data_IF_608294786731
#
_entry.id   IF_608294786731
#
_cell.length_a   1.000
_cell.length_b   1.000
_cell.length_c   1.000
_cell.angle_alpha   90.00
_cell.angle_beta   90.00
_cell.angle_gamma   90.00
#
_symmetry.space_group_name_H-M   'P 1'
#
loop_
_entity.id
_entity.type
_entity.pdbx_description
1 polymer ?
#
# COMPACT_ATOMS: atom_id res chain seq x y z
N UNK A 1 -44.58 33.37 -17.10
CA UNK A 1 -43.80 32.72 -18.82
C UNK A 1 -41.76 33.60 -18.64
N UNK A 2 -41.34 33.33 -17.46
CA UNK A 2 -40.66 31.98 -17.03
C UNK A 2 -39.51 31.57 -18.23
N UNK A 3 -38.66 32.45 -18.58
CA UNK A 3 -37.83 32.19 -19.02
C UNK A 3 -36.58 32.24 -18.20
N UNK A 4 -36.23 31.16 -16.87
CA UNK A 4 -35.27 31.01 -16.34
C UNK A 4 -35.12 29.60 -15.83
N UNK A 5 -35.43 28.60 -16.48
CA UNK A 5 -35.29 27.54 -16.51
C UNK A 5 -33.80 26.43 -17.01
N UNK A 6 -32.81 27.17 -17.39
CA UNK A 6 -31.62 26.62 -17.79
C UNK A 6 -30.39 27.22 -17.32
N UNK A 7 -30.56 27.24 -15.94
CA UNK A 7 -29.61 27.72 -15.65
C UNK A 7 -29.01 26.71 -13.56
N UNK A 8 -29.57 25.47 -13.91
CA UNK A 8 -29.42 24.76 -12.95
C UNK A 8 -28.47 23.37 -13.12
N UNK A 9 -27.72 23.27 -13.99
CA UNK A 9 -26.50 22.05 -14.10
C UNK A 9 -25.55 22.31 -14.37
N UNK A 10 -24.91 23.35 -13.36
CA UNK A 10 -23.61 23.20 -12.98
C UNK A 10 -23.52 23.11 -11.62
N UNK A 11 -22.14 22.17 -11.19
CA UNK A 11 -21.88 22.20 -10.02
C UNK A 11 -22.48 20.55 -9.08
N UNK A 12 -21.85 19.16 -9.84
CA UNK A 12 -21.90 18.57 -8.79
C UNK A 12 -20.81 17.54 -9.26
N UNK A 13 -19.55 18.22 -9.95
CA UNK A 13 -18.20 17.18 -9.33
C UNK A 13 -17.93 17.44 -8.35
N UNK A 14 -18.45 16.67 -7.40
CA UNK A 14 -18.10 16.50 -5.88
C UNK A 14 -16.40 16.19 -5.91
N UNK A 15 -15.71 17.29 -5.76
CA UNK A 15 -14.06 17.15 -4.67
C UNK A 15 -14.09 15.99 -4.43
N UNK A 16 -13.54 15.01 -4.99
CA UNK A 16 -13.54 13.38 -4.35
C UNK A 16 -12.40 14.06 -3.04
N UNK A 17 -12.86 14.66 -1.83
CA UNK A 17 -12.02 14.24 -0.85
C UNK A 17 -10.71 13.35 -0.22
N UNK A 18 -9.75 13.55 -0.88
CA UNK A 18 -8.78 12.61 -0.67
C UNK A 18 -8.88 12.07 0.74
N UNK A 19 -8.64 10.91 1.00
CA UNK A 19 -8.59 9.92 1.99
C UNK A 19 -7.22 10.06 2.92
N UNK A 20 -6.05 10.18 1.93
CA UNK A 20 -5.04 10.42 2.88
C UNK A 20 -4.29 11.49 2.55
N UNK A 21 -3.45 12.49 3.27
CA UNK A 21 -2.75 13.48 2.91
C UNK A 21 -1.11 13.45 3.09
N UNK A 22 -0.53 12.15 2.77
CA UNK A 22 0.59 11.50 2.47
C UNK A 22 1.02 10.15 2.37
N UNK A 23 1.73 9.62 1.23
CA UNK A 23 2.02 8.33 0.74
C UNK A 23 3.61 7.91 1.01
N UNK A 24 4.16 7.05 1.74
CA UNK A 24 5.15 6.45 2.02
C UNK A 24 5.57 5.54 0.42
N UNK A 25 6.70 5.95 -0.16
CA UNK A 25 6.53 5.10 -1.30
C UNK A 25 8.40 4.47 -1.71
N UNK A 26 8.56 3.48 -1.33
CA UNK A 26 9.42 2.32 -1.20
C UNK A 26 9.81 2.18 -3.02
N UNK A 27 10.82 2.30 -3.17
CA UNK A 27 11.73 2.11 -4.81
C UNK A 27 13.16 1.95 -4.36
N UNK A 28 13.25 1.36 -5.39
CA UNK A 28 15.34 0.71 -4.78
C UNK A 28 16.22 1.56 -5.26
N UNK A 29 17.18 1.13 -5.92
CA UNK A 29 18.59 2.20 -6.11
C UNK A 29 19.03 2.17 -7.66
N UNK A 30 18.39 1.42 -8.07
CA UNK A 30 18.94 1.17 -9.80
C UNK A 30 17.24 1.25 -10.53
N UNK A 31 18.10 2.45 -11.52
CA UNK A 31 16.66 2.85 -13.06
C UNK A 31 16.12 1.81 -13.48
N UNK A 32 16.87 0.10 -13.26
CA UNK A 32 16.16 -0.73 -14.33
C UNK A 32 16.65 -0.80 -15.83
N UNK A 33 15.90 -1.76 -16.48
CA UNK A 33 16.78 -1.89 -18.16
C UNK A 33 15.43 -0.97 -18.75
N UNK A 34 13.98 -0.92 -18.58
CA UNK A 34 13.20 -0.66 -19.22
C UNK A 34 12.60 0.26 -19.07
N UNK A 35 12.44 1.82 -19.89
CA UNK A 35 12.41 3.14 -19.46
C UNK A 35 10.92 3.30 -19.07
N UNK A 36 9.82 2.43 -19.18
CA UNK A 36 8.52 2.43 -18.48
C UNK A 36 8.98 2.30 -17.12
N UNK A 37 10.10 1.94 -16.99
CA UNK A 37 9.65 1.96 -14.86
C UNK A 37 9.81 3.75 -14.66
N UNK A 38 10.94 4.35 -15.37
CA UNK A 38 10.84 5.73 -15.27
C UNK A 38 9.87 6.65 -15.40
N UNK A 39 9.19 5.88 -17.02
CA UNK A 39 7.81 6.68 -16.63
C UNK A 39 6.59 6.48 -15.67
N UNK A 40 6.35 5.34 -15.19
CA UNK A 40 5.41 5.48 -14.59
C UNK A 40 5.76 6.28 -13.02
N UNK A 41 6.76 6.29 -12.98
CA UNK A 41 7.73 7.29 -11.75
C UNK A 41 7.11 8.32 -12.03
N UNK A 42 7.22 9.10 -13.12
CA UNK A 42 7.07 10.53 -13.94
C UNK A 42 5.51 10.61 -13.16
N UNK A 43 4.29 9.45 -14.14
CA UNK A 43 3.35 9.59 -13.99
C UNK A 43 2.57 9.43 -12.24
N UNK A 44 3.22 8.66 -11.59
CA UNK A 44 2.81 8.75 -10.05
C UNK A 44 3.23 10.00 -9.71
N UNK A 45 4.51 10.65 -9.47
CA UNK A 45 4.81 12.26 -9.44
C UNK A 45 3.59 13.25 -9.35
N UNK A 46 3.10 13.21 -10.61
CA UNK A 46 2.15 14.05 -11.10
C UNK A 46 0.81 13.61 -10.55
N UNK A 47 0.46 12.13 -10.01
CA UNK A 47 -0.69 12.03 -9.79
C UNK A 47 -1.00 13.03 -8.16
N UNK A 48 0.67 12.45 -7.71
CA UNK A 48 0.46 12.98 -6.02
C UNK A 48 0.80 14.78 -6.52
N UNK A 49 1.34 15.47 -7.11
CA UNK A 49 0.85 16.55 -7.14
C UNK A 49 -0.44 17.29 -7.86
N UNK A 50 -1.06 16.79 -8.61
CA UNK A 50 -2.33 16.87 -8.90
C UNK A 50 -2.99 16.66 -7.98
N UNK A 51 -3.01 15.65 -7.21
CA UNK A 51 -4.01 15.43 -6.21
C UNK A 51 -3.06 15.69 -4.88
N UNK A 52 -2.62 16.79 -4.95
CA UNK A 52 -1.89 17.71 -3.54
C UNK A 52 -1.39 16.46 -1.90
N UNK A 53 -0.92 15.51 -2.58
CA UNK A 53 -0.79 14.84 -1.57
C UNK A 53 1.18 14.62 -1.37
N UNK A 54 1.31 14.80 0.14
CA UNK A 54 2.57 14.94 0.23
C UNK A 54 3.57 13.80 0.07
N UNK A 55 4.63 13.52 -0.26
CA UNK A 55 5.38 12.27 -0.80
C UNK A 55 6.39 12.28 0.66
N UNK A 56 6.72 10.77 1.25
CA UNK A 56 7.23 10.25 2.12
C UNK A 56 8.80 9.46 1.67
N UNK A 57 9.58 9.78 1.48
CA UNK A 57 10.73 8.64 1.01
C UNK A 57 12.13 8.63 1.83
N UNK A 58 12.91 7.34 1.83
CA UNK A 58 14.13 7.41 2.43
C UNK A 58 15.36 8.16 2.44
N UNK A 59 15.26 9.47 1.58
CA UNK A 59 16.12 10.73 2.42
C UNK A 59 17.08 10.91 1.07
N UNK A 60 17.16 10.50 0.18
CA UNK A 60 18.42 10.87 -0.53
C UNK A 60 18.42 12.16 -1.22
N UNK A 61 19.20 13.37 -1.01
CA UNK A 61 19.54 14.88 -0.96
C UNK A 61 20.81 15.39 -1.81
N UNK A 62 20.47 16.33 -2.44
CA UNK A 62 20.14 17.71 -1.64
C UNK A 62 20.00 19.12 -2.54
N UNK A 63 19.16 20.00 -1.94
CA UNK A 63 18.98 21.36 -2.57
C UNK A 63 17.58 21.95 -2.61
N UNK A 64 17.15 22.84 -2.52
CA UNK A 64 15.47 23.70 -2.43
C UNK A 64 14.13 22.44 -3.14
N UNK A 65 13.57 21.35 -2.22
CA UNK A 65 13.02 20.22 -2.76
C UNK A 65 13.77 19.49 -3.77
N UNK A 66 14.98 19.13 -4.09
CA UNK A 66 15.90 19.46 -5.03
C UNK A 66 15.29 18.34 -6.43
N UNK A 67 14.43 18.73 -7.25
CA UNK A 67 13.02 19.52 -7.60
C UNK A 67 11.82 18.86 -7.38
N UNK A 68 11.01 18.72 -6.70
CA UNK A 68 10.48 17.47 -6.49
C UNK A 68 11.44 16.00 -5.93
N UNK A 69 11.23 14.85 -5.47
CA UNK A 69 12.24 13.11 -5.59
C UNK A 69 12.56 12.98 -7.08
N UNK A 70 12.41 14.17 -7.88
CA UNK A 70 12.41 13.70 -9.46
C UNK A 70 11.55 12.31 -10.19
N UNK A 71 10.16 12.45 -9.59
CA UNK A 71 9.27 11.92 -9.66
C UNK A 71 9.66 10.43 -9.82
N UNK A 72 9.43 9.85 -8.51
CA UNK A 72 9.38 8.70 -8.05
C UNK A 72 10.64 7.45 -8.12
N UNK A 73 11.78 8.13 -8.66
CA UNK A 73 12.79 7.09 -9.44
C UNK A 73 14.13 7.21 -8.72
N UNK A 74 14.13 6.15 -7.68
CA UNK A 74 15.67 5.40 -7.51
C UNK A 74 14.63 3.95 -7.50
N UNK A 75 15.31 2.93 -8.38
CA UNK A 75 14.39 1.90 -8.76
C UNK A 75 15.15 0.37 -8.55
N UNK A 76 13.51 -0.64 -8.09
CA UNK A 76 13.64 -1.84 -6.99
C UNK A 76 15.40 -2.59 -6.65
N UNK A 77 15.28 -3.37 -5.95
CA UNK A 77 16.07 -4.30 -5.43
C UNK A 77 15.82 -5.45 -4.45
N UNK A 78 16.72 -6.14 -3.12
CA UNK A 78 15.78 -6.75 -2.12
C UNK A 78 15.29 -5.80 -1.19
N UNK A 79 16.31 -4.64 -0.91
CA UNK A 79 15.68 -3.90 -0.09
C UNK A 79 14.18 -3.19 0.24
N UNK A 80 13.95 -2.61 -1.36
CA UNK A 80 12.06 -2.66 -1.28
C UNK A 80 11.42 -3.85 -1.31
N UNK A 81 12.15 -4.67 -1.41
CA UNK A 81 11.00 -5.98 -0.85
C UNK A 81 10.54 -6.21 0.07
N UNK A 82 12.18 -6.23 0.58
CA UNK A 82 12.15 -6.62 2.25
C UNK A 82 11.18 -5.18 3.25
N UNK A 83 11.45 -3.95 2.61
CA UNK A 83 10.51 -2.76 3.46
C UNK A 83 8.66 -3.13 2.89
N UNK A 84 8.24 -3.51 1.69
CA UNK A 84 6.94 -4.13 1.21
C UNK A 84 6.69 -5.20 2.28
N UNK A 85 7.41 -6.29 2.52
CA UNK A 85 6.94 -7.21 3.39
C UNK A 85 7.02 -7.17 4.38
N UNK A 86 7.64 -6.44 5.13
CA UNK A 86 7.91 -5.58 6.60
C UNK A 86 5.98 -4.87 6.78
N UNK A 87 5.65 -3.94 5.76
CA UNK A 87 4.43 -3.23 5.95
C UNK A 87 3.47 -4.45 5.43
N UNK A 88 3.16 -5.14 5.05
CA UNK A 88 2.47 -6.60 4.64
C UNK A 88 2.33 -6.75 6.07
N UNK A 89 3.27 -7.38 6.93
CA UNK A 89 3.27 -8.31 7.85
C UNK A 89 2.74 -7.10 9.21
N UNK A 90 3.05 -6.24 9.53
CA UNK A 90 2.87 -4.77 10.36
C UNK A 90 0.71 -4.73 9.91
N UNK A 91 0.55 -4.63 8.80
CA UNK A 91 -0.91 -4.57 8.46
C UNK A 91 -2.00 -5.78 9.00
N UNK A 92 -1.19 -7.08 8.69
CA UNK A 92 -1.88 -8.23 9.22
C UNK A 92 -1.62 -8.28 10.49
N UNK A 93 -0.60 -8.12 11.20
CA UNK A 93 -0.80 -7.76 12.83
C UNK A 93 -1.65 -7.12 13.57
N UNK A 94 -2.03 -6.13 12.84
CA UNK A 94 -3.34 -5.21 13.07
C UNK A 94 -2.30 -3.66 13.81
N UNK A 95 -1.06 -3.45 13.48
CA UNK A 95 -0.51 -2.47 13.72
C UNK A 95 -1.16 -1.21 13.50
N UNK A 96 -1.29 -1.23 11.80
CA UNK A 96 -1.57 -0.38 11.02
C UNK A 96 -3.16 -0.50 10.09
N UNK A 97 -3.47 0.45 9.72
CA UNK A 97 -4.90 -0.17 8.22
C UNK A 97 -4.61 0.62 7.19
N UNK A 98 -3.69 1.10 7.12
CA UNK A 98 -2.82 2.10 6.27
C UNK A 98 -3.54 1.01 4.81
N UNK A 99 -3.95 1.72 3.46
CA UNK A 99 -3.57 0.80 2.28
C UNK A 99 -1.82 0.30 1.86
N UNK A 100 -1.62 -0.43 1.28
CA UNK A 100 -0.23 -0.58 0.91
C UNK A 100 -0.69 -1.01 -0.49
N UNK A 101 0.20 -0.36 -1.45
CA UNK A 101 -0.03 -0.28 -3.04
C UNK A 101 1.16 -0.70 -3.40
N UNK A 102 0.90 -1.85 -4.63
CA UNK A 102 2.16 -2.22 -5.74
C UNK A 102 1.60 -1.81 -7.03
N UNK A 103 2.72 -0.56 -7.46
CA UNK A 103 2.40 -0.54 -8.88
C UNK A 103 3.32 -1.48 -10.06
N UNK A 104 2.49 -1.91 -10.47
CA UNK A 104 3.20 -3.60 -11.64
C UNK A 104 3.53 -3.10 -12.75
N UNK A 105 4.16 -2.10 -12.97
CA UNK A 105 4.71 -1.85 -14.28
C UNK A 105 5.22 -3.17 -14.92
N UNK A 106 4.58 -2.90 -16.30
CA UNK A 106 5.14 -4.25 -17.25
C UNK A 106 5.33 -5.63 -16.49
N UNK A 107 4.32 -5.47 -15.86
CA UNK A 107 4.71 -7.19 -15.20
C UNK A 107 5.52 -7.64 -14.16
N UNK A 108 6.49 -6.36 -13.80
CA UNK A 108 7.68 -6.88 -12.97
C UNK A 108 7.18 -7.43 -11.80
N UNK A 109 5.87 -7.26 -11.02
CA UNK A 109 5.38 -8.04 -9.89
C UNK A 109 4.61 -9.08 -9.95
N UNK A 110 4.09 -9.52 -11.33
CA UNK A 110 3.39 -10.67 -11.49
C UNK A 110 4.04 -12.04 -10.48
N UNK A 111 5.20 -12.38 -10.99
CA UNK A 111 6.02 -13.72 -10.50
C UNK A 111 5.58 -13.65 -8.68
N UNK A 112 5.84 -11.82 -8.08
CA UNK A 112 5.54 -11.88 -6.60
C UNK A 112 4.19 -12.07 -6.28
N UNK A 113 3.03 -11.61 -6.91
CA UNK A 113 1.52 -11.88 -6.75
C UNK A 113 1.41 -13.06 -6.80
N UNK A 114 1.99 -14.00 -7.94
CA UNK A 114 1.40 -14.97 -7.99
C UNK A 114 1.86 -16.18 -6.73
N UNK A 115 3.35 -15.90 -6.02
CA UNK A 115 3.53 -16.34 -4.94
C UNK A 115 2.74 -15.93 -3.67
N UNK A 116 2.07 -15.00 -3.65
CA UNK A 116 0.96 -14.59 -2.62
C UNK A 116 -0.66 -15.02 -3.13
N UNK A 117 -1.00 -15.34 -4.34
CA UNK A 117 -1.96 -16.17 -4.86
C UNK A 117 -1.76 -18.04 -4.34
N UNK A 118 -0.32 -18.72 -4.59
CA UNK A 118 0.29 -19.95 -4.30
C UNK A 118 0.21 -19.91 -2.75
N UNK A 119 0.48 -18.67 -1.71
CA UNK A 119 0.18 -18.81 -0.53
C UNK A 119 -1.09 -18.76 0.20
N UNK A 120 -2.12 -18.56 -0.72
CA UNK A 120 -3.32 -18.52 -0.36
C UNK A 120 -4.12 -19.98 -0.72
N UNK A 121 -3.24 -20.63 -1.89
CA UNK A 121 -3.87 -22.10 -2.40
C UNK A 121 -3.21 -22.59 -1.18
N UNK A 122 -2.23 -22.96 -0.76
CA UNK A 122 -1.44 -23.44 0.33
C UNK A 122 -2.26 -23.63 1.34
N UNK A 123 -2.75 -22.22 1.92
CA UNK A 123 -3.08 -21.91 3.14
C UNK A 123 -2.41 -21.22 4.26
N UNK A 124 -0.67 -20.91 3.48
CA UNK A 124 -0.17 -20.05 4.13
C UNK A 124 -0.09 -17.93 4.54
N UNK A 125 -1.46 -17.99 3.56
CA UNK A 125 -1.71 -16.37 3.21
C UNK A 125 -3.77 -16.94 3.54
N UNK A 126 -4.04 -16.28 4.84
CA UNK A 126 -5.49 -15.87 4.33
C UNK A 126 -6.21 -15.02 3.19
N UNK A 127 -6.84 -15.62 2.86
CA UNK A 127 -7.95 -14.83 2.02
C UNK A 127 -7.90 -13.18 1.80
N UNK A 128 -8.40 -13.10 3.18
CA UNK A 128 -8.27 -11.60 3.71
C UNK A 128 -7.15 -11.07 3.78
N UNK A 129 -6.00 -11.61 4.26
CA UNK A 129 -4.87 -11.20 4.25
C UNK A 129 -4.41 -10.38 2.96
N UNK A 130 -4.77 -11.29 1.68
CA UNK A 130 -4.35 -11.28 0.98
C UNK A 130 -4.77 -9.94 -0.35
N UNK A 131 -5.69 -9.74 0.54
CA UNK A 131 -6.39 -7.96 0.47
C UNK A 131 -5.74 -6.81 0.89
N UNK A 132 -4.60 -7.07 1.53
CA UNK A 132 -3.78 -6.21 1.86
C UNK A 132 -2.89 -5.22 1.44
N UNK A 133 -2.82 -6.16 0.05
CA UNK A 133 -1.92 -5.87 -1.05
C UNK A 133 -2.78 -4.80 -2.42
N UNK A 134 -2.90 -4.05 -2.78
CA UNK A 134 -3.56 -3.58 -3.66
C UNK A 134 -2.69 -3.37 -4.97
N UNK A 135 -2.69 -3.96 -6.16
CA UNK A 135 -1.81 -3.87 -7.12
C UNK A 135 -2.80 -2.95 -8.34
N UNK A 136 -2.23 -2.29 -9.13
CA UNK A 136 -2.44 -1.88 -10.18
C UNK A 136 -0.85 -1.43 -11.27
N UNK A 137 -1.49 -1.56 -12.35
CA UNK A 137 -0.49 -1.25 -13.93
C UNK A 137 -0.03 0.15 -13.98
N UNK A 138 -1.21 0.98 -13.60
CA UNK A 138 -1.35 2.31 -13.47
C UNK A 138 -0.91 3.33 -12.24
N UNK A 139 -0.29 4.03 -12.15
CA UNK A 139 -0.07 5.55 -10.98
C UNK A 139 -1.93 5.58 -10.36
N UNK A 140 -2.55 6.84 -11.30
CA UNK A 140 -3.79 6.82 -11.69
C UNK A 140 -4.86 5.45 -10.62
N UNK A 141 -4.59 4.50 -11.47
CA UNK A 141 -6.03 3.55 -11.03
C UNK A 141 -5.42 2.93 -9.72
N UNK A 142 -3.86 2.81 -9.37
CA UNK A 142 -3.41 2.48 -8.07
C UNK A 142 -3.70 3.40 -6.94
N UNK A 143 -3.66 4.64 -7.07
CA UNK A 143 -4.17 5.74 -5.89
C UNK A 143 -5.27 5.63 -5.78
N UNK A 144 -6.32 6.00 -7.04
CA UNK A 144 -7.68 5.20 -6.68
C UNK A 144 -8.23 4.10 -5.85
N UNK A 145 -7.85 3.02 -6.35
CA UNK A 145 -7.79 1.82 -5.55
C UNK A 145 -7.28 1.79 -3.99
N UNK A 146 -5.97 2.68 -3.76
CA UNK A 146 -6.22 2.95 -2.35
C UNK A 146 -6.69 3.86 -2.00
N UNK A 147 -7.69 4.74 -2.41
CA UNK A 147 -8.32 5.43 -1.83
C UNK A 147 -9.87 4.87 -1.48
N UNK A 148 -9.81 3.83 -2.06
CA UNK A 148 -11.20 2.65 -2.09
C UNK A 148 -10.97 1.50 -0.87
N UNK A 149 -9.87 1.47 -0.97
CA UNK A 149 -9.51 0.24 0.18
C UNK A 149 -10.28 0.67 1.45
N UNK A 150 -10.75 -0.44 2.06
CA UNK A 150 -11.20 -0.81 3.16
C UNK A 150 -10.63 -2.13 3.44
N UNK A 151 -9.45 -1.61 5.23
CA UNK A 151 -9.04 -3.30 5.75
C UNK A 151 -10.16 -4.43 6.09
N UNK A 152 -10.23 -5.29 5.44
CA UNK A 152 -10.98 -6.74 5.28
C UNK A 152 -10.21 -7.82 5.93
N UNK A 153 -9.02 -7.86 6.28
CA UNK A 153 -8.19 -8.79 7.31
C UNK A 153 -8.56 -8.96 8.47
N UNK A 154 -8.53 -10.03 8.96
CA UNK A 154 -8.82 -10.40 10.06
C UNK A 154 -7.99 -10.07 11.17
N UNK A 155 -7.35 -9.65 12.37
CA UNK A 155 -6.15 -9.52 12.99
C UNK A 155 -5.83 -10.72 13.26
N UNK A 156 -4.76 -11.16 12.88
CA UNK A 156 -4.06 -12.55 13.73
C UNK A 156 -3.54 -12.33 14.80
N UNK A 157 -3.54 -11.35 15.70
CA UNK A 157 -3.00 -11.19 16.85
C UNK A 157 -3.90 -10.15 18.03
N UNK A 158 -4.74 -10.92 19.09
CA UNK A 158 -5.30 -10.18 19.99
C UNK A 158 -4.44 -8.95 20.64
N UNK A 159 -5.02 -7.47 20.92
CA UNK A 159 -4.82 -6.34 21.40
C UNK A 159 -4.05 -6.93 23.02
N UNK A 160 -4.20 -7.91 23.35
CA UNK A 160 -3.97 -8.30 24.42
C UNK A 160 -3.69 -9.78 24.84
N UNK A 161 -2.46 -9.78 24.88
CA UNK A 161 -1.90 -11.28 26.46
C UNK A 161 -0.81 -11.60 26.03
N UNK A 162 0.40 -11.62 26.63
CA UNK A 162 1.51 -12.13 26.90
C UNK A 162 1.53 -12.75 28.35
N UNK A 163 0.60 -13.13 28.87
CA UNK A 163 0.13 -13.77 30.09
C UNK A 163 0.69 -15.65 29.66
N UNK A 164 2.06 -15.65 29.78
CA UNK A 164 2.70 -16.66 29.47
C UNK A 164 2.66 -17.15 31.08
N UNK A 165 1.31 -17.52 31.74
CA UNK A 165 1.67 -18.49 32.66
C UNK A 165 0.45 -19.06 32.91
N UNK A 166 0.00 -20.51 33.35
CA UNK A 166 -0.77 -21.67 33.96
C UNK A 166 -1.56 -23.09 32.97
N UNK A 167 -0.09 -23.32 32.54
CA UNK A 167 -0.41 -24.81 31.53
C UNK A 167 1.15 -25.37 32.30
N UNK A 168 1.19 -25.19 33.37
CA UNK A 168 2.43 -25.74 34.49
C UNK A 168 2.37 -26.46 35.50
N UNK A 169 0.68 -26.51 36.19
CA UNK A 169 0.83 -26.17 37.72
C UNK A 169 -0.57 -27.80 37.37
N UNK A 170 -1.24 -28.37 36.09
CA UNK A 170 -2.01 -29.57 36.50
C UNK A 170 -1.52 -31.02 36.40
N UNK A 171 0.23 -31.11 36.46
CA UNK A 171 0.16 -32.28 37.20
C UNK A 171 1.72 -32.93 37.80
N UNK A 172 0.68 -32.34 39.43
CA UNK A 172 1.36 -33.39 40.28
C UNK A 172 0.20 -33.32 41.28
N UNK A 173 -0.59 -34.15 40.78
CA UNK A 173 -1.70 -34.42 41.96
C UNK A 173 -2.49 -35.49 41.63
N UNK A 174 -1.87 -36.49 42.14
CA UNK A 174 -2.86 -37.83 42.50
C UNK A 174 -1.92 -38.89 41.74
N UNK A 175 -1.43 -39.73 42.74
CA UNK A 175 -1.35 -41.50 42.82
C UNK A 175 -0.75 -41.50 43.87
N UNK A 176 -1.42 -42.34 44.88
CA UNK A 176 -1.49 -43.73 45.85
C UNK A 176 -0.47 -43.32 46.66
#
# INVERSE_FOLDING_TARGET
>A
MEGDDQERAASSTKERRRKFKRICVFCGSRAGHKSAFSDAALQLGNQLVERKIDLVYGGGSVGLMGLISKTVFNGGGYGTMEELLEVIAWSQLGIHEKPVGLLNVDGYYNSLLALFDKGVEEGFIQGSARQIVVSADTPEELINKMEEYVPVHDRVAPRQSWEVDQLLESTTGGEA
#
